data_IF_096301668479
#
_entry.id   IF_096301668479
#
_cell.length_a   1.000
_cell.length_b   1.000
_cell.length_c   1.000
_cell.angle_alpha   90.00
_cell.angle_beta   90.00
_cell.angle_gamma   90.00
#
_symmetry.space_group_name_H-M   'P 1'
#
loop_
_entity.id
_entity.type
_entity.pdbx_description
1 polymer ?
#
# COMPACT_ATOMS: atom_id res chain seq x y z
N UNK A 1 -39.90 17.43 7.83
CA UNK A 1 -39.48 17.28 8.79
C UNK A 1 -38.46 18.47 9.52
N UNK A 2 -39.04 18.96 11.40
CA UNK A 2 -38.58 19.76 11.92
C UNK A 2 -37.41 19.11 12.39
N UNK A 3 -36.01 19.69 12.53
CA UNK A 3 -34.74 19.07 13.22
C UNK A 3 -34.72 20.13 14.61
N UNK A 4 -34.13 19.70 15.78
CA UNK A 4 -34.24 20.72 16.77
C UNK A 4 -32.48 20.45 16.91
N UNK A 5 -31.77 21.47 17.21
CA UNK A 5 -30.41 21.47 17.68
C UNK A 5 -30.38 22.28 18.89
N UNK A 6 -29.21 21.09 19.78
CA UNK A 6 -28.53 22.02 21.01
C UNK A 6 -26.94 22.69 21.36
N UNK A 7 -27.52 23.61 21.17
CA UNK A 7 -26.32 24.57 21.07
C UNK A 7 -25.50 24.65 22.46
N UNK A 8 -24.60 24.58 22.60
CA UNK A 8 -23.34 24.66 23.62
C UNK A 8 -22.43 26.06 23.04
N UNK A 9 -21.83 26.32 24.58
CA UNK A 9 -20.55 27.30 24.37
C UNK A 9 -19.48 26.09 24.39
N UNK A 10 -18.64 26.44 23.77
CA UNK A 10 -17.01 25.88 24.09
C UNK A 10 -15.93 27.14 23.22
N UNK A 11 -15.00 26.89 23.93
CA UNK A 11 -13.97 27.96 23.80
C UNK A 11 -14.42 29.41 23.44
N UNK A 12 -15.37 29.53 23.86
CA UNK A 12 -15.85 31.27 23.52
C UNK A 12 -16.66 31.20 22.02
N UNK A 13 -16.70 30.29 21.51
CA UNK A 13 -17.29 29.82 20.47
C UNK A 13 -18.89 28.89 20.76
N UNK A 14 -19.96 29.49 20.02
CA UNK A 14 -21.25 28.69 20.04
C UNK A 14 -21.06 27.76 19.42
N UNK A 15 -21.68 26.22 19.26
CA UNK A 15 -20.87 24.83 18.92
C UNK A 15 -22.26 24.30 18.95
N UNK A 16 -22.90 23.19 17.69
CA UNK A 16 -24.16 22.27 17.98
C UNK A 16 -23.53 21.10 18.43
N UNK A 17 -24.22 20.90 19.78
CA UNK A 17 -23.82 19.65 20.36
C UNK A 17 -24.22 18.40 19.69
N UNK A 18 -25.77 18.97 19.34
CA UNK A 18 -26.55 17.65 18.71
C UNK A 18 -27.58 17.94 17.84
N UNK A 19 -28.15 17.04 16.67
CA UNK A 19 -28.99 17.71 16.16
C UNK A 19 -29.86 16.37 16.20
N UNK A 20 -31.25 16.81 16.34
CA UNK A 20 -32.28 15.79 16.34
C UNK A 20 -33.36 15.52 15.45
N UNK A 21 -34.00 15.11 15.36
CA UNK A 21 -35.26 15.26 13.88
C UNK A 21 -36.94 14.67 14.64
N UNK A 22 -36.50 15.13 15.95
CA UNK A 22 -37.93 14.71 16.40
C UNK A 22 -38.04 15.94 17.66
N UNK A 23 -39.32 15.99 18.11
CA UNK A 23 -39.53 16.91 19.31
C UNK A 23 -38.93 16.60 20.39
N UNK A 24 -38.24 17.36 20.82
CA UNK A 24 -37.47 16.90 22.29
C UNK A 24 -38.20 17.15 23.56
N UNK A 25 -39.48 18.36 22.93
CA UNK A 25 -40.57 18.26 24.47
C UNK A 25 -41.40 16.78 24.64
N UNK A 26 -41.35 15.67 23.83
CA UNK A 26 -42.05 15.00 23.39
C UNK A 26 -41.41 13.63 24.09
N UNK A 27 -40.22 14.00 24.16
CA UNK A 27 -39.17 12.71 24.71
C UNK A 27 -37.83 12.88 25.64
N UNK A 28 -37.60 14.41 25.67
CA UNK A 28 -36.87 14.42 27.11
C UNK A 28 -38.13 15.09 28.10
N UNK A 29 -36.89 15.73 29.41
CA UNK A 29 -37.93 16.66 30.85
C UNK A 29 -37.52 18.18 29.88
N UNK A 30 -39.00 18.71 30.51
CA UNK A 30 -39.04 19.95 30.56
C UNK A 30 -37.85 21.13 30.36
N UNK A 31 -36.76 20.45 31.62
CA UNK A 31 -35.70 21.30 31.79
C UNK A 31 -34.77 20.73 30.12
N UNK A 32 -34.60 19.44 30.14
CA UNK A 32 -33.42 18.73 28.82
C UNK A 32 -34.18 19.86 27.44
N UNK A 33 -35.41 19.76 27.07
CA UNK A 33 -36.42 20.13 26.31
C UNK A 33 -36.12 21.46 25.92
N UNK A 34 -36.01 22.63 26.84
CA UNK A 34 -35.33 24.01 26.69
C UNK A 34 -34.06 23.69 26.59
N UNK A 35 -33.16 23.14 25.88
CA UNK A 35 -32.05 23.21 25.78
C UNK A 35 -31.55 23.29 24.36
N UNK A 36 -32.64 22.76 23.47
CA UNK A 36 -33.01 22.25 21.99
C UNK A 36 -33.72 23.67 21.37
N UNK A 37 -33.38 24.29 20.02
CA UNK A 37 -34.06 25.18 19.46
C UNK A 37 -34.22 24.63 17.99
N UNK A 38 -35.60 24.82 17.21
CA UNK A 38 -35.49 24.70 16.11
C UNK A 38 -34.43 25.09 15.29
N UNK A 39 -33.78 23.62 14.21
CA UNK A 39 -32.34 24.39 14.22
C UNK A 39 -32.59 24.33 12.53
N UNK A 40 -31.88 25.75 12.22
CA UNK A 40 -31.52 26.23 10.69
C UNK A 40 -30.87 25.81 9.73
N UNK A 41 -30.96 26.22 8.09
CA UNK A 41 -29.88 25.93 7.61
C UNK A 41 -28.51 25.94 8.04
N UNK A 42 -27.55 24.63 7.86
CA UNK A 42 -26.27 24.72 8.43
C UNK A 42 -26.38 24.33 9.78
N UNK A 43 -27.37 24.22 10.62
CA UNK A 43 -26.81 23.58 11.56
C UNK A 43 -26.73 22.45 12.08
N UNK A 44 -25.94 21.86 11.11
CA UNK A 44 -25.14 20.33 11.57
C UNK A 44 -24.34 20.29 12.92
N UNK A 45 -24.07 18.61 13.52
CA UNK A 45 -23.27 18.52 14.27
C UNK A 45 -22.15 19.25 14.08
N UNK A 46 -21.23 19.74 14.85
CA UNK A 46 -20.39 20.24 15.13
C UNK A 46 -20.40 21.68 14.67
N UNK A 47 -20.96 22.13 14.01
CA UNK A 47 -21.11 23.44 13.24
C UNK A 47 -20.89 24.24 14.56
N UNK A 48 -19.87 25.23 14.21
CA UNK A 48 -20.06 27.07 14.66
C UNK A 48 -20.89 27.81 14.20
N UNK A 49 -20.66 28.63 15.28
CA UNK A 49 -21.46 29.97 14.93
C UNK A 49 -20.14 30.90 14.78
N UNK A 50 -19.97 31.32 13.64
CA UNK A 50 -18.58 32.35 13.25
C UNK A 50 -19.45 33.11 12.38
N UNK A 51 -18.93 34.67 12.64
CA UNK A 51 -19.49 35.43 11.68
C UNK A 51 -20.85 35.96 11.31
N UNK A 52 -21.70 35.74 12.27
CA UNK A 52 -23.39 35.63 12.55
C UNK A 52 -24.00 34.56 11.21
N UNK A 53 -22.93 33.21 11.05
CA UNK A 53 -23.50 32.44 10.41
C UNK A 53 -22.95 31.00 10.93
N UNK A 54 -23.81 29.82 10.39
CA UNK A 54 -23.54 28.34 11.11
C UNK A 54 -22.37 28.03 9.92
N UNK A 55 -21.16 27.56 10.37
CA UNK A 55 -19.99 27.20 9.52
C UNK A 55 -19.87 25.65 9.98
N UNK A 56 -20.23 24.51 9.18
CA UNK A 56 -19.80 23.30 9.80
C UNK A 56 -18.26 22.51 9.16
N UNK A 57 -18.25 21.66 10.22
CA UNK A 57 -16.68 21.47 10.75
C UNK A 57 -16.54 20.79 9.48
N UNK A 58 -14.87 21.59 9.42
CA UNK A 58 -14.09 20.82 8.35
C UNK A 58 -13.95 19.26 7.68
N UNK A 59 -14.10 18.93 6.60
CA UNK A 59 -14.13 17.34 6.38
C UNK A 59 -12.44 17.06 6.78
N UNK A 60 -12.49 15.80 7.83
CA UNK A 60 -11.04 15.67 8.26
C UNK A 60 -10.15 15.20 6.65
N UNK A 61 -8.75 16.04 6.78
CA UNK A 61 -7.81 15.57 5.57
C UNK A 61 -7.99 14.05 5.61
N UNK A 62 -8.06 13.47 4.18
CA UNK A 62 -7.93 12.15 3.70
C UNK A 62 -6.56 11.55 4.38
N UNK A 63 -6.57 10.23 5.07
CA UNK A 63 -4.98 9.80 5.38
C UNK A 63 -4.26 9.62 4.45
N UNK A 64 -3.03 9.97 4.86
CA UNK A 64 -1.65 9.85 3.69
C UNK A 64 -1.88 8.63 2.95
N UNK A 65 -1.82 7.99 1.87
CA UNK A 65 -1.17 6.65 1.29
C UNK A 65 -0.04 6.15 1.78
N UNK A 66 -0.26 4.75 2.01
CA UNK A 66 0.49 4.03 2.53
C UNK A 66 1.64 4.20 1.63
N UNK A 67 2.95 4.48 1.99
CA UNK A 67 4.24 4.46 1.34
C UNK A 67 4.43 2.56 0.66
N UNK A 68 5.08 2.66 -0.47
CA UNK A 68 5.25 1.73 -1.42
C UNK A 68 5.99 0.44 -0.31
N UNK A 69 5.83 -0.76 0.08
CA UNK A 69 6.62 -1.59 0.75
C UNK A 69 7.80 -1.59 0.34
N UNK A 70 9.31 -1.87 1.24
CA UNK A 70 10.47 -1.91 0.46
C UNK A 70 10.50 -3.34 -0.90
N UNK A 71 11.61 -3.30 -1.42
CA UNK A 71 11.55 -3.88 -2.51
C UNK A 71 12.46 -5.99 -1.48
N UNK A 72 11.79 -6.96 -1.51
CA UNK A 72 12.21 -8.13 -0.52
C UNK A 72 13.79 -8.28 -0.90
N UNK A 73 13.96 -8.61 0.61
CA UNK A 73 15.52 -8.88 0.55
C UNK A 73 15.38 -10.54 0.86
N UNK A 74 15.76 -11.25 0.31
CA UNK A 74 15.55 -13.03 0.59
C UNK A 74 16.83 -13.71 0.44
N UNK A 75 17.37 -14.38 1.29
CA UNK A 75 18.38 -15.46 1.12
C UNK A 75 18.70 -16.15 -0.41
N UNK A 76 19.71 -16.26 -0.67
CA UNK A 76 20.33 -16.58 -1.87
C UNK A 76 19.48 -17.86 -2.27
N UNK A 77 19.55 -18.87 -0.84
CA UNK A 77 19.01 -20.03 -1.24
C UNK A 77 17.41 -20.01 -1.72
N UNK A 78 16.60 -18.90 -0.79
CA UNK A 78 15.25 -18.48 -1.18
C UNK A 78 15.14 -17.68 -2.37
N UNK A 79 16.09 -17.14 -3.02
CA UNK A 79 16.50 -16.38 -4.53
C UNK A 79 16.29 -18.20 -5.37
N UNK A 80 17.00 -18.75 -5.36
CA UNK A 80 17.06 -20.15 -6.64
C UNK A 80 15.72 -20.90 -6.01
N UNK A 81 15.33 -20.85 -4.90
CA UNK A 81 13.26 -21.04 -5.00
C UNK A 81 12.18 -20.60 -5.32
N UNK A 82 12.98 -19.31 -6.19
CA UNK A 82 12.04 -19.10 -7.15
C UNK A 82 11.52 -19.42 -8.32
N UNK A 83 12.87 -20.55 -8.85
CA UNK A 83 12.82 -20.83 -10.12
C UNK A 83 12.22 -22.11 -9.89
N UNK A 84 11.62 -22.46 -11.06
CA UNK A 84 11.04 -24.02 -10.85
C UNK A 84 12.47 -25.05 -11.51
N UNK A 85 12.24 -26.50 -11.30
CA UNK A 85 13.46 -27.75 -11.20
C UNK A 85 14.21 -27.34 -12.46
N UNK A 86 12.92 -27.24 -13.65
CA UNK A 86 13.47 -27.04 -15.14
C UNK A 86 14.47 -25.72 -15.40
N UNK A 87 13.77 -24.79 -14.83
CA UNK A 87 14.64 -23.83 -14.65
C UNK A 87 16.16 -23.74 -14.47
N UNK A 88 16.33 -24.08 -12.57
CA UNK A 88 17.32 -24.44 -12.04
C UNK A 88 18.55 -25.12 -12.93
N UNK A 89 17.55 -26.19 -13.34
CA UNK A 89 18.51 -27.31 -14.63
C UNK A 89 19.33 -26.50 -15.72
N UNK A 90 18.54 -25.38 -16.38
CA UNK A 90 18.94 -25.04 -17.29
C UNK A 90 19.78 -24.18 -17.14
N UNK A 91 19.68 -22.91 -16.06
CA UNK A 91 20.53 -21.86 -15.31
C UNK A 91 21.67 -22.98 -15.06
N UNK A 92 21.70 -23.69 -14.20
CA UNK A 92 23.25 -25.17 -13.71
C UNK A 92 23.96 -25.37 -15.43
N UNK A 93 23.04 -25.74 -16.45
CA UNK A 93 23.18 -26.45 -17.86
C UNK A 93 24.29 -24.86 -18.24
N UNK A 94 23.41 -23.94 -18.03
CA UNK A 94 24.19 -22.52 -18.87
C UNK A 94 25.88 -21.96 -18.17
N UNK A 95 25.43 -22.63 -16.54
CA UNK A 95 26.40 -21.76 -15.75
C UNK A 95 27.73 -22.89 -15.89
N UNK A 96 27.59 -23.46 -16.65
CA UNK A 96 29.22 -25.05 -16.73
C UNK A 96 29.52 -24.60 -18.35
N UNK A 97 29.30 -23.99 -18.76
CA UNK A 97 29.60 -23.92 -20.17
C UNK A 97 31.14 -22.64 -19.75
N UNK A 98 32.32 -23.14 -20.74
CA UNK A 98 33.26 -22.58 -20.63
C UNK A 98 33.42 -21.36 -21.97
N UNK A 99 34.23 -20.52 -21.22
CA UNK A 99 34.49 -19.10 -22.13
C UNK A 99 34.44 -19.74 -24.02
N UNK A 100 35.05 -20.72 -23.72
CA UNK A 100 35.32 -20.95 -25.58
C UNK A 100 34.26 -21.96 -25.89
N UNK A 101 33.45 -21.95 -25.36
CA UNK A 101 31.98 -23.08 -25.77
C UNK A 101 30.87 -22.35 -26.84
N UNK A 102 30.48 -22.82 -27.53
CA UNK A 102 30.15 -21.56 -28.54
C UNK A 102 28.66 -20.98 -28.21
N UNK A 103 27.96 -22.13 -27.39
CA UNK A 103 26.95 -21.22 -26.59
C UNK A 103 27.44 -20.32 -25.11
N UNK A 104 28.62 -20.03 -25.31
CA UNK A 104 28.76 -19.22 -23.70
C UNK A 104 27.98 -17.71 -24.07
N UNK A 105 27.32 -17.41 -23.29
CA UNK A 105 26.97 -16.52 -22.75
C UNK A 105 27.72 -15.42 -21.66
N UNK A 106 28.19 -14.41 -21.46
CA UNK A 106 28.94 -13.81 -20.81
C UNK A 106 28.17 -13.00 -20.09
N UNK A 107 27.13 -12.31 -20.61
CA UNK A 107 25.99 -11.48 -19.82
C UNK A 107 25.17 -12.72 -18.67
N UNK A 108 24.91 -13.75 -19.13
CA UNK A 108 24.55 -14.77 -18.16
C UNK A 108 25.73 -15.13 -17.52
N UNK A 109 27.15 -15.15 -17.94
CA UNK A 109 27.98 -15.65 -16.73
C UNK A 109 27.79 -14.68 -15.43
N UNK A 110 28.50 -13.55 -16.16
CA UNK A 110 28.60 -12.09 -15.24
C UNK A 110 27.73 -12.30 -14.04
N UNK A 111 26.24 -12.70 -14.60
CA UNK A 111 24.75 -12.28 -13.75
C UNK A 111 25.41 -14.15 -12.92
N UNK A 112 25.59 -15.16 -13.25
CA UNK A 112 25.38 -16.64 -12.57
C UNK A 112 27.03 -16.49 -11.95
N UNK A 113 27.98 -15.69 -12.21
CA UNK A 113 29.07 -15.71 -11.13
C UNK A 113 28.84 -14.58 -10.24
N UNK A 114 27.91 -14.11 -9.71
CA UNK A 114 28.01 -12.97 -8.58
C UNK A 114 26.25 -13.74 -7.60
N UNK A 115 25.54 -14.22 -8.36
CA UNK A 115 24.66 -15.51 -8.11
C UNK A 115 25.63 -16.65 -7.24
N UNK A 116 26.31 -17.04 -7.75
CA UNK A 116 27.68 -18.24 -7.22
C UNK A 116 28.65 -17.87 -6.28
N UNK A 117 29.25 -16.49 -5.98
CA UNK A 117 30.07 -16.03 -4.93
C UNK A 117 29.57 -16.31 -3.27
N UNK A 118 30.53 -17.07 -3.07
CA UNK A 118 29.87 -17.66 -1.06
C UNK A 118 30.16 -16.55 -0.46
N UNK A 119 30.30 -15.21 -0.90
CA UNK A 119 30.27 -14.43 0.31
C UNK A 119 28.58 -13.52 -0.12
N UNK A 120 27.68 -13.95 -1.19
CA UNK A 120 26.56 -13.78 -1.23
C UNK A 120 25.90 -14.48 -0.29
N UNK A 121 25.04 -13.81 1.07
CA UNK A 121 23.90 -14.25 1.22
C UNK A 121 23.04 -13.45 1.16
N UNK A 122 22.15 -12.88 0.61
CA UNK A 122 21.27 -11.80 0.18
C UNK A 122 21.03 -11.52 -0.86
N UNK A 123 19.98 -11.69 -1.36
CA UNK A 123 19.35 -11.30 -2.80
C UNK A 123 18.34 -10.27 -2.57
N UNK A 124 18.62 -8.73 -3.02
CA UNK A 124 17.45 -7.81 -3.28
C UNK A 124 17.15 -7.73 -4.29
N UNK A 125 15.62 -8.09 -4.39
CA UNK A 125 14.88 -8.26 -6.01
C UNK A 125 14.40 -6.74 -6.46
N UNK A 126 14.80 -5.61 -6.01
CA UNK A 126 14.37 -4.43 -6.67
C UNK A 126 15.74 -4.03 -6.66
N UNK A 127 17.12 -4.57 -6.43
CA UNK A 127 18.58 -4.24 -6.85
C UNK A 127 18.28 -4.08 -8.55
N UNK A 128 18.98 -3.43 -9.11
CA UNK A 128 18.99 -2.76 -10.59
C UNK A 128 19.91 -3.81 -11.37
N UNK A 129 20.84 -4.89 -10.88
CA UNK A 129 21.52 -6.03 -11.14
C UNK A 129 20.82 -7.16 -11.32
N UNK A 130 19.68 -7.14 -10.15
CA UNK A 130 19.05 -8.64 -9.75
C UNK A 130 17.60 -8.23 -11.03
N UNK A 131 17.04 -7.36 -11.42
CA UNK A 131 16.38 -7.16 -11.88
C UNK A 131 16.65 -7.03 -13.45
N UNK A 132 17.60 -6.86 -13.52
CA UNK A 132 18.29 -6.60 -15.15
C UNK A 132 18.74 -8.50 -15.43
N UNK A 133 19.49 -9.01 -14.56
CA UNK A 133 19.70 -10.49 -14.57
C UNK A 133 18.87 -11.23 -14.81
N UNK A 134 17.64 -11.10 -14.10
CA UNK A 134 15.85 -12.07 -14.09
C UNK A 134 15.53 -11.88 -15.53
N UNK A 135 15.07 -10.11 -15.68
CA UNK A 135 14.38 -10.11 -17.17
C UNK A 135 15.65 -10.54 -18.01
N UNK A 136 17.00 -10.67 -17.73
CA UNK A 136 17.58 -11.33 -19.59
C UNK A 136 17.44 -12.49 -19.63
N UNK A 137 17.36 -13.19 -18.81
CA UNK A 137 17.17 -14.93 -18.47
C UNK A 137 15.83 -15.45 -19.01
N UNK A 138 14.76 -14.33 -19.05
CA UNK A 138 13.50 -14.51 -19.97
C UNK A 138 13.70 -14.32 -21.45
N UNK A 139 14.59 -13.02 -21.15
CA UNK A 139 14.75 -12.65 -22.72
C UNK A 139 15.75 -13.89 -24.04
N UNK A 140 16.58 -14.34 -23.31
CA UNK A 140 17.21 -15.78 -23.49
C UNK A 140 16.42 -16.75 -23.65
N UNK A 141 15.24 -16.83 -22.84
CA UNK A 141 14.19 -18.09 -23.14
C UNK A 141 15.16 -19.11 -21.90
N UNK A 142 15.73 -19.10 -21.19
CA UNK A 142 16.45 -19.52 -19.75
C UNK A 142 15.12 -19.68 -18.67
N UNK A 143 14.08 -19.05 -18.76
CA UNK A 143 13.00 -19.15 -18.00
C UNK A 143 11.92 -18.55 -18.84
N UNK A 144 10.59 -18.93 -18.57
CA UNK A 144 9.37 -19.04 -19.61
C UNK A 144 9.54 -17.50 -19.72
N UNK A 145 8.31 -17.36 -20.45
CA UNK A 145 7.62 -15.95 -20.85
C UNK A 145 6.49 -15.65 -19.66
N UNK A 146 6.81 -14.55 -19.11
CA UNK A 146 6.31 -13.71 -17.68
C UNK A 146 7.00 -14.36 -16.22
N UNK A 147 7.71 -15.28 -16.63
CA UNK A 147 8.52 -15.89 -15.15
C UNK A 147 9.19 -15.04 -14.65
N UNK A 148 10.08 -13.62 -15.53
CA UNK A 148 11.05 -12.85 -14.21
C UNK A 148 10.11 -12.10 -13.69
N UNK A 149 8.72 -11.65 -13.87
CA UNK A 149 7.78 -10.87 -12.90
C UNK A 149 7.34 -11.88 -11.79
N UNK A 150 7.09 -12.83 -12.39
CA UNK A 150 6.85 -13.64 -11.37
C UNK A 150 7.67 -13.71 -10.10
N UNK A 151 9.16 -14.19 -10.47
CA UNK A 151 10.27 -14.58 -9.71
C UNK A 151 10.79 -12.88 -8.92
N UNK A 152 10.77 -11.84 -9.61
CA UNK A 152 10.86 -10.41 -9.15
C UNK A 152 9.66 -9.93 -7.70
N UNK A 153 8.31 -10.58 -7.80
CA UNK A 153 7.39 -10.46 -7.35
C UNK A 153 7.48 -11.24 -6.01
N UNK A 154 8.42 -11.92 -5.85
CA UNK A 154 8.90 -12.91 -4.98
C UNK A 154 7.76 -14.17 -4.80
N UNK A 155 7.29 -14.55 -6.38
CA UNK A 155 6.18 -15.39 -6.01
C UNK A 155 6.93 -16.81 -6.93
N UNK A 156 5.87 -18.01 -5.87
CA UNK A 156 6.51 -19.54 -6.71
C UNK A 156 6.20 -19.46 -8.11
N UNK A 157 6.48 -20.49 -8.39
CA UNK A 157 6.70 -21.16 -10.01
C UNK A 157 5.18 -21.70 -10.56
N UNK A 158 5.18 -20.84 -11.02
CA UNK A 158 3.20 -21.46 -11.90
C UNK A 158 3.48 -22.84 -12.31
#
# INVERSE_FOLDING_TARGET
MTNYARIIEQDGVQVIAEVVGFDPATKFTPSIAALFVEASEGMVYRAQYLEGEWVPPSEPEPDPEPAPAPPAVITRIQFMQLFSITEQSALRAQGRLAPDHQDFDANFDAFWQMLNDPQLTEVNLGHAMTVTGVNYLESVELIGEGRAAEVLANTAPS
#
